data_IF_039257260335
#
_entry.id   IF_039257260335
#
_cell.length_a   1.000
_cell.length_b   1.000
_cell.length_c   1.000
_cell.angle_alpha   90.00
_cell.angle_beta   90.00
_cell.angle_gamma   90.00
#
_symmetry.space_group_name_H-M   'P 1'
#
loop_
_entity.id
_entity.type
_entity.pdbx_description
1 polymer ?
#
# COMPACT_ATOMS: atom_id res chain seq x y z
N UNK A 1 -1.66 -9.11 3.08
CA UNK A 1 -1.53 -9.25 1.63
C UNK A 1 -2.19 -10.83 1.01
N UNK A 2 -2.22 -11.72 2.12
CA UNK A 2 -2.48 -13.37 2.09
C UNK A 2 -3.73 -13.74 2.66
N UNK A 3 -4.17 -12.87 2.97
CA UNK A 3 -5.56 -12.82 3.82
C UNK A 3 -6.78 -12.25 3.37
N UNK A 4 -7.90 -13.04 3.77
CA UNK A 4 -8.83 -12.67 2.74
C UNK A 4 -9.80 -11.29 3.10
N UNK A 5 -9.96 -10.75 3.78
CA UNK A 5 -10.78 -10.01 5.05
C UNK A 5 -10.59 -8.25 4.07
N UNK A 6 -9.25 -8.03 3.95
CA UNK A 6 -8.91 -7.06 2.93
C UNK A 6 -9.54 -7.00 1.50
N UNK A 7 -8.42 -8.13 0.71
CA UNK A 7 -8.52 -8.23 -0.74
C UNK A 7 -10.11 -8.58 -1.07
N UNK A 8 -10.70 -9.22 -0.22
CA UNK A 8 -12.30 -9.55 -0.41
C UNK A 8 -13.13 -8.62 -0.27
N UNK A 9 -12.99 -7.89 0.86
CA UNK A 9 -13.85 -6.57 0.95
C UNK A 9 -13.61 -6.04 -0.41
N UNK A 10 -12.43 -5.58 -0.97
CA UNK A 10 -12.39 -4.64 -2.19
C UNK A 10 -12.99 -5.71 -3.60
N UNK A 11 -12.97 -6.40 -3.70
CA UNK A 11 -13.18 -7.46 -4.87
C UNK A 11 -15.02 -7.89 -4.52
N UNK A 12 -15.35 -7.74 -3.22
CA UNK A 12 -16.96 -8.29 -3.33
C UNK A 12 -17.59 -7.66 -3.13
N UNK A 13 -17.08 -5.95 -2.28
CA UNK A 13 -18.59 -5.21 -1.96
C UNK A 13 -18.04 -4.05 -3.17
N UNK A 14 -16.85 -3.85 -3.37
CA UNK A 14 -16.75 -2.85 -4.65
C UNK A 14 -16.24 -3.16 -5.96
N UNK A 15 -16.26 -4.02 -6.23
CA UNK A 15 -15.62 -4.99 -7.65
C UNK A 15 -14.16 -3.91 -7.56
N UNK A 16 -13.31 -3.78 -7.24
CA UNK A 16 -11.93 -3.88 -7.31
C UNK A 16 -11.15 -4.61 -7.70
N UNK A 17 -10.60 -5.43 -8.32
CA UNK A 17 -9.55 -6.55 -8.48
C UNK A 17 -8.20 -6.08 -8.34
N UNK A 18 -7.92 -6.61 -7.79
CA UNK A 18 -6.81 -6.36 -6.34
C UNK A 18 -5.42 -7.27 -7.28
N UNK A 19 -4.52 -6.97 -7.98
CA UNK A 19 -3.16 -7.63 -7.92
C UNK A 19 -2.14 -7.37 -6.69
N UNK A 20 -1.83 -8.86 -6.44
CA UNK A 20 -0.70 -8.98 -5.45
C UNK A 20 0.76 -8.85 -6.22
N UNK A 21 1.60 -8.68 -5.56
CA UNK A 21 3.64 -9.13 -5.57
C UNK A 21 3.53 -10.45 -6.19
N UNK A 22 4.39 -11.46 -6.46
CA UNK A 22 4.69 -12.77 -6.28
C UNK A 22 4.92 -13.05 -4.93
N UNK A 23 5.30 -14.56 -4.26
CA UNK A 23 5.51 -15.22 -3.41
C UNK A 23 6.96 -14.58 -2.82
N UNK A 24 8.24 -14.12 -3.43
CA UNK A 24 9.51 -13.89 -2.96
C UNK A 24 9.29 -12.35 -2.67
N UNK A 25 8.52 -11.52 -3.89
CA UNK A 25 8.18 -10.02 -3.07
C UNK A 25 7.38 -10.00 -1.96
N UNK A 26 6.22 -10.82 -1.96
CA UNK A 26 5.67 -10.37 -0.76
C UNK A 26 6.57 -10.75 0.55
N UNK A 27 7.45 -11.80 0.64
CA UNK A 27 8.28 -12.47 1.59
C UNK A 27 9.70 -10.91 1.57
N UNK A 28 10.45 -10.80 1.00
CA UNK A 28 10.94 -9.70 0.75
C UNK A 28 10.19 -7.94 1.38
N UNK A 29 8.39 -7.99 1.06
CA UNK A 29 7.89 -6.88 1.58
C UNK A 29 7.94 -7.02 3.08
N UNK A 30 7.44 -8.10 3.38
CA UNK A 30 7.06 -8.54 4.34
C UNK A 30 8.57 -8.10 5.82
N UNK A 31 9.75 -9.36 5.34
CA UNK A 31 10.84 -8.94 5.89
C UNK A 31 11.46 -7.02 6.29
N UNK A 32 10.79 -6.23 4.68
CA UNK A 32 11.59 -5.31 4.99
C UNK A 32 10.84 -4.26 6.07
N UNK A 33 9.32 -4.48 6.20
CA UNK A 33 8.81 -3.78 7.09
C UNK A 33 9.16 -4.21 8.19
N UNK A 34 8.81 -5.64 9.15
CA UNK A 34 9.36 -6.10 9.90
C UNK A 34 10.78 -5.65 10.85
N UNK A 35 12.06 -5.69 9.85
CA UNK A 35 13.82 -5.83 10.01
C UNK A 35 13.69 -4.65 9.78
N UNK A 36 13.48 -3.99 9.57
CA UNK A 36 14.01 -2.47 8.98
C UNK A 36 12.71 -1.21 9.29
N UNK A 37 11.24 -0.87 8.99
CA UNK A 37 10.57 0.27 8.95
C UNK A 37 10.32 -0.06 10.21
N UNK A 38 9.42 -1.14 11.14
CA UNK A 38 8.93 -0.73 12.07
C UNK A 38 10.42 -0.74 13.23
N UNK A 39 11.75 -0.83 13.16
CA UNK A 39 12.97 -0.94 13.61
C UNK A 39 13.38 1.30 13.21
N UNK A 40 12.78 1.84 12.68
CA UNK A 40 12.79 3.32 11.84
C UNK A 40 14.26 3.60 10.96
N UNK A 41 14.32 1.86 10.37
CA UNK A 41 15.41 2.02 9.17
C UNK A 41 14.75 2.31 7.93
N UNK A 42 15.69 2.84 7.22
CA UNK A 42 14.95 3.24 5.79
C UNK A 42 16.33 2.93 4.76
N UNK A 43 16.23 1.96 3.93
CA UNK A 43 17.56 1.44 3.15
C UNK A 43 17.34 2.00 1.70
N UNK A 44 18.24 2.43 0.61
CA UNK A 44 17.96 2.48 -0.38
C UNK A 44 17.46 1.70 -1.42
N UNK A 45 18.14 0.03 -1.12
CA UNK A 45 18.10 -0.66 -1.31
C UNK A 45 16.62 -1.60 -1.19
N UNK A 46 16.24 -1.52 -0.23
CA UNK A 46 14.75 -1.57 0.24
C UNK A 46 13.77 -0.69 -0.51
N UNK A 47 13.78 0.77 -0.80
CA UNK A 47 13.75 1.33 -1.68
C UNK A 47 13.36 0.95 -2.96
N UNK A 48 14.36 0.80 -3.76
CA UNK A 48 14.49 0.10 -4.98
C UNK A 48 13.67 -1.19 -4.92
N UNK A 49 13.83 -2.06 -4.25
CA UNK A 49 12.84 -2.90 -4.70
C UNK A 49 11.41 -2.59 -4.18
N UNK A 50 11.25 -2.23 -3.66
CA UNK A 50 9.79 -1.51 -3.35
C UNK A 50 9.44 -1.21 -4.51
N UNK A 51 10.08 -0.20 -5.62
CA UNK A 51 9.90 0.71 -6.65
C UNK A 51 9.93 -0.42 -8.11
N UNK A 52 11.02 -1.79 -7.47
CA UNK A 52 10.41 -2.71 -8.95
C UNK A 52 9.28 -3.38 -9.36
N UNK A 53 9.10 -3.95 -7.38
CA UNK A 53 7.76 -4.59 -7.58
C UNK A 53 6.78 -4.22 -7.79
N UNK A 54 6.58 -2.20 -7.45
CA UNK A 54 5.23 -1.67 -7.78
C UNK A 54 5.39 -1.27 -9.40
N UNK A 55 6.92 -1.53 -10.32
CA UNK A 55 6.58 -1.03 -12.04
C UNK A 55 6.21 -2.68 -12.34
N UNK A 56 6.33 -4.06 -12.03
CA UNK A 56 6.03 -4.95 -12.37
C UNK A 56 4.49 -5.14 -12.10
N UNK A 57 3.94 -4.58 -10.96
CA UNK A 57 2.42 -4.51 -10.52
C UNK A 57 1.66 -3.81 -12.28
N UNK A 58 2.66 -2.73 -12.13
CA UNK A 58 1.82 -1.77 -13.54
C UNK A 58 1.82 -2.07 -14.41
N UNK A 59 3.22 -2.74 -15.06
CA UNK A 59 3.42 -3.72 -16.10
C UNK A 59 1.81 -4.76 -16.24
N UNK A 60 1.32 -5.15 -15.01
CA UNK A 60 0.42 -6.00 -15.10
C UNK A 60 -0.60 -5.85 -15.10
N UNK A 61 -1.23 -4.15 -15.35
CA UNK A 61 -2.19 -3.56 -15.48
C UNK A 61 -2.53 -2.72 -13.77
N UNK A 62 -2.25 -3.22 -13.06
CA UNK A 62 -2.20 -1.99 -11.49
C UNK A 62 -2.38 -0.67 -12.59
N UNK A 63 -3.88 0.08 -12.06
CA UNK A 63 -3.70 1.55 -12.15
C UNK A 63 -3.91 2.03 -10.70
N UNK A 64 -3.16 1.39 -9.72
CA UNK A 64 -3.20 2.24 -8.31
C UNK A 64 -2.44 1.37 -7.20
N UNK A 65 -2.00 2.06 -7.11
CA UNK A 65 -1.14 0.94 -5.26
C UNK A 65 -1.31 1.41 -4.14
N UNK A 66 -2.32 0.50 -3.43
CA UNK A 66 -2.43 0.67 -1.91
C UNK A 66 -1.55 0.80 -0.90
N UNK A 67 -0.83 1.51 -0.50
CA UNK A 67 0.18 1.23 0.84
C UNK A 67 -1.06 0.88 2.35
N UNK A 68 -1.09 -0.32 1.73
CA UNK A 68 -1.80 -1.19 3.07
C UNK A 68 -0.83 -1.05 4.75
N UNK A 69 0.05 -0.74 4.62
CA UNK A 69 0.73 -0.85 5.93
C UNK A 69 1.47 0.70 6.19
N UNK A 70 1.36 1.47 7.09
CA UNK A 70 1.96 2.96 7.83
C UNK A 70 2.94 3.24 7.12
N UNK A 71 4.16 2.35 7.42
CA UNK A 71 5.46 1.94 7.22
C UNK A 71 5.89 2.20 6.05
N UNK A 72 5.22 2.02 4.76
CA UNK A 72 5.52 1.57 3.46
C UNK A 72 5.82 3.11 2.73
N UNK A 73 4.82 3.95 3.05
CA UNK A 73 4.90 5.73 2.98
C UNK A 73 6.51 6.17 3.21
N UNK A 74 6.80 5.61 4.12
CA UNK A 74 8.65 5.84 4.46
C UNK A 74 9.81 5.84 3.36
N UNK A 75 9.17 4.19 2.18
CA UNK A 75 9.72 3.97 1.10
C UNK A 75 9.66 4.70 -0.03
N UNK A 76 8.32 4.92 -0.12
CA UNK A 76 7.39 5.06 -1.42
C UNK A 76 6.54 6.91 -1.07
N UNK A 77 6.94 7.46 -2.27
CA UNK A 77 6.65 8.55 -2.47
C UNK A 77 5.88 9.38 -3.76
N UNK A 78 4.76 10.11 -3.58
CA UNK A 78 4.08 10.22 -5.15
C UNK A 78 4.87 10.89 -5.96
N UNK A 79 5.71 11.78 -6.01
CA UNK A 79 6.57 12.55 -6.32
C UNK A 79 6.92 11.78 -8.06
N UNK A 80 7.20 10.62 -7.95
CA UNK A 80 7.65 10.00 -9.05
C UNK A 80 7.04 8.76 -9.17
N UNK A 81 5.67 8.68 -8.72
CA UNK A 81 4.80 7.57 -8.52
C UNK A 81 4.28 7.22 -10.36
N UNK A 82 4.10 6.30 -11.10
CA UNK A 82 3.88 6.40 -12.75
C UNK A 82 2.11 6.10 -12.38
N UNK A 83 1.47 5.85 -11.23
CA UNK A 83 -0.13 5.31 -11.17
C UNK A 83 0.05 6.13 -9.74
N UNK A 84 -1.13 6.69 -8.98
CA UNK A 84 -1.66 6.94 -7.52
C UNK A 84 -1.18 6.38 -6.53
N UNK A 85 -0.71 6.30 -5.80
CA UNK A 85 -0.59 5.56 -4.20
C UNK A 85 -1.85 6.06 -3.14
N UNK A 86 -2.03 5.37 -2.99
CA UNK A 86 -3.34 5.24 -2.00
C UNK A 86 -2.89 4.98 -0.54
N UNK A 87 -2.37 5.95 0.19
CA UNK A 87 -2.26 5.79 1.76
C UNK A 87 -3.22 5.26 2.86
N UNK A 88 -3.42 3.82 3.26
CA UNK A 88 -4.94 3.82 3.86
C UNK A 88 -5.17 4.65 5.04
N UNK A 89 -4.03 4.67 5.67
CA UNK A 89 -3.74 5.08 7.59
C UNK A 89 -4.67 6.93 6.52
N UNK A 90 -3.37 7.68 5.86
CA UNK A 90 -4.01 9.16 5.51
C UNK A 90 -5.87 9.44 5.41
N UNK A 91 -6.32 8.17 4.15
CA UNK A 91 -7.14 7.72 3.65
C UNK A 91 -8.39 8.06 4.68
N UNK A 92 -8.05 7.06 5.65
CA UNK A 92 -9.13 6.43 6.65
C UNK A 92 -9.33 7.76 8.02
N UNK A 93 -7.82 8.68 8.25
CA UNK A 93 -7.59 9.55 9.31
C UNK A 93 -8.68 10.72 8.89
N UNK A 94 -8.50 10.98 7.06
CA UNK A 94 -9.25 11.88 6.82
C UNK A 94 -11.09 11.39 6.67
N UNK A 95 -11.41 10.09 6.76
CA UNK A 95 -12.81 9.99 6.98
C UNK A 95 -12.92 9.82 8.03
N UNK A 96 -12.41 9.32 8.95
CA UNK A 96 -12.86 9.87 10.29
C UNK A 96 -13.67 10.70 10.64
N UNK A 97 -12.53 11.98 10.76
CA UNK A 97 -12.69 13.57 10.93
C UNK A 97 -14.16 13.66 9.47
N UNK A 98 -14.10 13.62 8.74
CA UNK A 98 -15.15 13.97 8.06
C UNK A 98 -16.19 13.12 8.19
N UNK A 99 -16.36 11.66 8.96
CA UNK A 99 -17.70 11.31 9.80
C UNK A 99 -17.76 11.94 11.10
N UNK A 100 -17.27 12.31 12.20
CA UNK A 100 -17.15 13.00 13.15
C UNK A 100 -17.40 14.87 12.79
N UNK A 101 -17.29 15.26 11.44
CA UNK A 101 -17.96 16.78 11.49
C UNK A 101 -19.59 16.61 11.04
N UNK A 102 -19.31 15.88 9.62
CA UNK A 102 -21.45 15.22 9.67
C UNK A 102 -21.83 14.82 10.88
N UNK A 103 -21.73 14.45 11.79
CA UNK A 103 -22.62 14.54 12.91
C UNK A 103 -23.35 15.13 13.71
N UNK A 104 -22.03 16.71 13.27
CA UNK A 104 -22.74 17.76 14.14
C UNK A 104 -23.33 18.89 13.24
N UNK A 105 -23.69 18.50 12.28
CA UNK A 105 -24.28 19.66 10.93
C UNK A 105 -26.45 18.91 10.62
#
# INVERSE_FOLDING_TARGET
MEEDFYRGRLQEEHGIPVLLPDAEERALVRQVIYQELCLGTVRDESRAAYWDIIRRLVERGAEGIILGCTEIGMLVTAADAPVPLFDTTEIHARAAVDRALLDIT
#
